data_IF_750034421656
#
_entry.id   IF_750034421656
#
_cell.length_a   1.000
_cell.length_b   1.000
_cell.length_c   1.000
_cell.angle_alpha   90.00
_cell.angle_beta   90.00
_cell.angle_gamma   90.00
#
_symmetry.space_group_name_H-M   'P 1'
#
loop_
_entity.id
_entity.type
_entity.pdbx_description
1 polymer ?
#
# COMPACT_ATOMS: atom_id res chain seq x y z
N UNK A 1 1.21 -6.20 7.50
CA UNK A 1 0.09 -4.40 7.07
C UNK A 1 -0.48 -4.72 8.33
N UNK A 2 -0.45 -4.52 9.48
CA UNK A 2 -1.50 -4.13 10.61
C UNK A 2 -2.20 -3.29 10.12
N UNK A 3 -2.01 -2.39 9.88
CA UNK A 3 -2.57 -0.81 9.44
C UNK A 3 -3.84 -1.19 8.35
N UNK A 4 -3.90 -1.96 7.37
CA UNK A 4 -4.64 -2.24 6.26
C UNK A 4 -5.34 -3.68 6.37
N UNK A 5 -4.84 -4.65 7.15
CA UNK A 5 -5.47 -6.41 7.38
C UNK A 5 -5.18 -6.71 6.47
N UNK A 6 -4.66 -6.87 5.73
CA UNK A 6 -4.89 -7.64 4.37
C UNK A 6 -3.27 -8.44 3.86
N UNK A 7 -3.48 -9.66 3.62
CA UNK A 7 -2.41 -10.29 3.52
C UNK A 7 -1.28 -9.93 2.52
N UNK A 8 0.06 -10.46 2.64
CA UNK A 8 0.66 -10.23 2.13
C UNK A 8 0.72 -10.25 0.19
N UNK A 9 0.48 -11.46 -0.26
CA UNK A 9 -0.07 -11.27 -1.76
C UNK A 9 -0.76 -9.80 -2.36
N UNK A 10 -1.67 -9.82 -1.48
CA UNK A 10 -2.56 -8.83 -1.74
C UNK A 10 -2.02 -7.58 -1.84
N UNK A 11 -0.76 -7.15 -0.62
CA UNK A 11 -0.17 -5.94 -0.63
C UNK A 11 0.94 -6.06 -2.03
N UNK A 12 1.35 -6.93 -2.34
CA UNK A 12 2.11 -6.87 -3.60
C UNK A 12 1.34 -6.74 -4.63
N UNK A 13 0.09 -7.28 -4.63
CA UNK A 13 -0.91 -6.74 -6.27
C UNK A 13 -1.21 -5.70 -6.20
N UNK A 14 -1.55 -4.97 -4.97
CA UNK A 14 -1.81 -3.52 -4.75
C UNK A 14 -0.41 -2.40 -4.72
N UNK A 15 0.47 -3.00 -4.86
CA UNK A 15 2.04 -2.37 -4.99
C UNK A 15 2.29 -2.38 -6.88
N UNK A 16 2.26 -3.84 -7.11
CA UNK A 16 1.64 -3.89 -8.68
C UNK A 16 1.16 -3.32 -9.64
N UNK A 17 0.02 -3.00 -9.13
CA UNK A 17 -1.67 -2.22 -9.88
C UNK A 17 -1.33 -0.86 -9.50
N UNK A 18 0.10 -0.18 -9.14
CA UNK A 18 0.60 1.17 -8.43
C UNK A 18 -0.67 1.35 -7.90
N UNK A 19 -1.56 1.22 -6.71
CA UNK A 19 -2.77 1.18 -6.04
C UNK A 19 -2.33 1.95 -5.19
N UNK A 20 -1.18 1.08 -4.13
CA UNK A 20 0.01 1.05 -3.09
C UNK A 20 0.81 1.85 -3.25
N UNK A 21 1.26 2.87 -3.05
CA UNK A 21 2.84 3.54 -3.37
C UNK A 21 3.83 2.60 -3.01
N UNK A 22 4.89 2.51 -3.29
CA UNK A 22 5.89 1.45 -2.43
C UNK A 22 7.14 2.32 -2.77
N UNK A 23 8.38 2.27 -1.93
CA UNK A 23 10.01 2.62 -2.38
C UNK A 23 10.68 1.71 -2.10
N UNK A 24 11.47 0.71 -3.29
CA UNK A 24 12.75 -0.07 -2.68
C UNK A 24 13.45 0.14 -2.50
N UNK A 25 14.09 -0.49 -1.37
CA UNK A 25 15.29 -0.29 -0.79
C UNK A 25 16.24 -1.26 -0.79
N UNK A 26 16.86 -2.04 -1.32
CA UNK A 26 17.44 -3.00 -0.94
C UNK A 26 16.71 -4.06 -1.83
N UNK A 27 16.42 -5.18 -1.25
CA UNK A 27 15.76 -6.24 -1.58
C UNK A 27 14.22 -6.26 -1.14
N UNK A 28 14.13 -5.29 -0.73
CA UNK A 28 12.60 -5.21 -0.02
C UNK A 28 11.91 -4.10 -0.47
N UNK A 29 10.83 -4.01 -0.52
CA UNK A 29 9.91 -2.81 -1.01
C UNK A 29 9.46 -2.21 0.55
N UNK A 30 9.50 -0.90 0.65
CA UNK A 30 9.03 -0.16 2.17
C UNK A 30 7.54 0.78 1.49
N UNK A 31 6.97 0.97 2.70
CA UNK A 31 5.69 1.44 2.11
C UNK A 31 5.61 2.61 3.37
N UNK A 32 5.43 3.90 3.11
CA UNK A 32 5.39 4.37 3.58
C UNK A 32 4.24 4.80 4.60
N UNK A 33 4.39 5.19 5.97
CA UNK A 33 2.92 5.98 6.08
C UNK A 33 2.07 6.95 5.66
N UNK A 34 2.51 7.85 4.94
CA UNK A 34 1.94 8.36 3.92
C UNK A 34 1.19 7.79 2.68
N UNK A 35 1.93 6.91 1.91
CA UNK A 35 0.87 6.26 1.46
C UNK A 35 -0.16 5.36 1.65
N UNK A 36 0.22 4.81 2.70
CA UNK A 36 -1.03 4.12 3.19
C UNK A 36 -2.00 4.72 3.43
N UNK A 37 -1.72 6.53 4.21
CA UNK A 37 -3.40 7.13 4.41
C UNK A 37 -3.83 7.38 3.15
N UNK A 38 -2.80 8.16 2.10
CA UNK A 38 -3.77 8.46 1.09
C UNK A 38 -4.25 7.11 0.29
N UNK A 39 -3.70 5.45 0.28
CA UNK A 39 -4.56 4.94 -0.06
C UNK A 39 -5.96 4.46 0.76
N UNK A 40 -6.40 4.86 1.82
CA UNK A 40 -6.99 4.90 2.61
C UNK A 40 -8.22 5.80 2.33
N UNK A 41 -7.80 7.12 2.26
CA UNK A 41 -8.60 8.26 1.86
C UNK A 41 -8.83 7.85 0.89
N UNK A 42 -8.18 7.49 -0.63
CA UNK A 42 -8.52 7.24 -2.09
C UNK A 42 -10.10 6.00 -2.22
N UNK A 43 -9.76 5.48 -0.79
CA UNK A 43 -10.92 4.06 -0.85
C UNK A 43 -11.98 4.97 -0.09
N UNK A 44 -11.83 5.90 0.87
CA UNK A 44 -13.22 6.14 1.76
C UNK A 44 -13.68 7.52 0.54
N UNK A 45 -12.92 8.32 -0.27
CA UNK A 45 -13.42 9.31 -0.89
C UNK A 45 -14.10 8.42 -2.34
N UNK A 46 -13.67 7.51 -2.69
CA UNK A 46 -14.19 7.00 -3.83
C UNK A 46 -15.64 6.30 -3.45
N UNK A 47 -16.01 6.35 -2.15
CA UNK A 47 -17.54 5.54 -1.61
C UNK A 47 -18.48 6.93 -1.68
#
# INVERSE_FOLDING_TARGET
MERLSVGRSMVFELMASGQLRSTKVGRRRLVSEAAINEFIARIDGAA
#
